data_IF_855060364797
#
_entry.id   IF_855060364797
#
_cell.length_a   1.000
_cell.length_b   1.000
_cell.length_c   1.000
_cell.angle_alpha   90.00
_cell.angle_beta   90.00
_cell.angle_gamma   90.00
#
_symmetry.space_group_name_H-M   'P 1'
#
loop_
_entity.id
_entity.type
_entity.pdbx_description
1 polymer ?
#
# COMPACT_ATOMS: atom_id res chain seq x y z
N UNK A 1 24.26 -47.09 -15.63
CA UNK A 1 25.13 -46.08 -15.30
C UNK A 1 23.80 -44.81 -14.47
N UNK A 2 23.32 -44.66 -13.68
CA UNK A 2 22.44 -43.31 -13.46
C UNK A 2 23.03 -41.89 -13.40
N UNK A 3 22.45 -41.11 -13.91
CA UNK A 3 22.99 -39.86 -14.83
C UNK A 3 23.55 -39.16 -13.30
N UNK A 4 24.46 -37.97 -12.93
CA UNK A 4 24.46 -37.51 -11.78
C UNK A 4 23.82 -36.51 -11.45
N UNK A 5 23.16 -35.99 -10.90
CA UNK A 5 22.31 -34.44 -10.38
C UNK A 5 23.06 -33.10 -10.79
N UNK A 6 22.20 -31.97 -11.60
CA UNK A 6 22.90 -30.96 -11.81
C UNK A 6 22.78 -30.27 -10.77
N UNK A 7 24.08 -29.21 -10.58
CA UNK A 7 23.99 -28.29 -9.54
C UNK A 7 22.71 -27.34 -9.99
N UNK A 8 22.12 -27.33 -8.36
CA UNK A 8 20.94 -26.24 -8.20
C UNK A 8 21.53 -24.76 -8.45
N UNK A 9 21.67 -23.66 -9.54
CA UNK A 9 22.21 -22.01 -9.09
C UNK A 9 21.08 -21.49 -8.36
N UNK A 10 21.37 -21.49 -6.69
CA UNK A 10 20.93 -20.19 -6.44
C UNK A 10 20.56 -18.67 -6.91
N UNK A 11 19.18 -18.59 -7.51
CA UNK A 11 19.22 -17.23 -7.70
C UNK A 11 19.36 -16.64 -6.58
N UNK A 12 19.85 -15.37 -6.25
CA UNK A 12 19.93 -14.52 -5.09
C UNK A 12 18.19 -14.36 -5.70
N UNK A 13 17.74 -14.25 -4.64
CA UNK A 13 15.74 -13.61 -4.43
C UNK A 13 16.29 -12.24 -3.89
N UNK A 14 16.62 -11.11 -4.66
CA UNK A 14 16.14 -9.97 -4.14
C UNK A 14 15.93 -9.75 -5.50
N UNK A 15 14.54 -9.28 -6.16
CA UNK A 15 13.99 -8.41 -6.94
C UNK A 15 14.41 -6.98 -6.84
N UNK A 16 15.14 -6.39 -7.71
CA UNK A 16 14.60 -4.87 -7.34
C UNK A 16 13.07 -4.40 -7.55
N UNK A 17 12.96 -3.46 -5.98
CA UNK A 17 11.90 -3.00 -6.10
C UNK A 17 11.74 -2.12 -6.94
N UNK A 18 10.98 -2.04 -8.14
CA UNK A 18 10.34 -1.06 -8.82
C UNK A 18 10.25 0.12 -8.25
N UNK A 19 11.51 1.14 -7.87
CA UNK A 19 10.95 2.24 -7.43
C UNK A 19 9.81 2.83 -8.06
N UNK A 20 8.80 3.41 -7.89
CA UNK A 20 7.80 4.12 -8.20
C UNK A 20 6.68 3.16 -8.70
N UNK A 21 6.14 2.46 -8.44
CA UNK A 21 4.85 1.44 -9.38
C UNK A 21 4.13 0.92 -7.96
N UNK A 22 2.97 2.05 -7.74
CA UNK A 22 2.50 1.74 -6.10
C UNK A 22 1.83 0.24 -5.94
N UNK A 23 2.23 0.08 -4.72
CA UNK A 23 2.12 -1.23 -4.36
C UNK A 23 0.54 -1.25 -4.37
N UNK A 24 0.27 -2.76 -4.27
CA UNK A 24 -1.40 -3.17 -4.43
C UNK A 24 -1.55 -3.33 -2.74
N UNK A 25 -2.39 -2.51 -2.03
CA UNK A 25 -2.81 -2.74 -0.66
C UNK A 25 -3.82 -3.82 -0.74
N UNK A 26 -3.89 -4.31 0.92
CA UNK A 26 -4.62 -5.19 1.22
C UNK A 26 -6.18 -4.53 1.91
N UNK A 27 -7.23 -5.68 1.77
CA UNK A 27 -8.89 -5.28 2.62
C UNK A 27 -8.07 -5.19 3.81
N UNK A 28 -9.06 -4.20 4.69
CA UNK A 28 -8.97 -3.62 6.04
C UNK A 28 -9.28 -4.53 7.04
N UNK A 29 -10.75 -5.22 6.55
CA UNK A 29 -11.52 -6.32 7.43
C UNK A 29 -11.78 -6.20 8.35
N UNK A 30 -12.09 -4.66 8.82
CA UNK A 30 -13.05 -3.71 9.58
C UNK A 30 -14.03 -2.87 9.19
N UNK A 31 -13.73 -2.40 7.36
CA UNK A 31 -14.91 -1.79 7.42
C UNK A 31 -16.23 -2.50 6.60
N UNK A 32 -17.48 -1.28 6.85
CA UNK A 32 -18.66 -1.52 6.57
C UNK A 32 -19.14 -2.44 5.18
N UNK A 33 -18.02 -2.05 4.28
CA UNK A 33 -18.13 -3.24 2.95
C UNK A 33 -16.81 -4.07 2.81
N UNK A 34 -16.05 -4.74 3.90
CA UNK A 34 -15.52 -5.67 4.18
C UNK A 34 -16.07 -6.98 4.77
N UNK A 35 -16.87 -6.13 6.04
CA UNK A 35 -17.69 -7.13 6.55
C UNK A 35 -18.97 -7.11 5.90
N UNK A 36 -19.61 -6.60 4.61
CA UNK A 36 -20.23 -7.24 4.01
C UNK A 36 -20.20 -8.57 3.33
N UNK A 37 -21.12 -8.85 3.42
CA UNK A 37 -21.59 -10.25 2.41
C UNK A 37 -21.64 -9.56 0.72
N UNK A 38 -21.18 -10.63 -0.11
CA UNK A 38 -21.05 -10.60 -1.62
C UNK A 38 -22.75 -10.75 -2.17
N UNK A 39 -23.05 -9.72 -2.61
CA UNK A 39 -24.70 -9.75 -3.17
C UNK A 39 -25.19 -10.52 -4.31
N UNK A 40 -24.83 -11.11 -5.02
CA UNK A 40 -25.31 -11.87 -5.41
C UNK A 40 -25.46 -11.50 -6.93
N UNK A 41 -25.98 -9.55 -7.35
CA UNK A 41 -26.70 -9.69 -8.17
C UNK A 41 -25.98 -8.38 -8.87
N UNK A 42 -24.40 -7.97 -8.60
CA UNK A 42 -23.63 -7.15 -9.11
C UNK A 42 -23.04 -8.07 -10.35
N UNK A 43 -22.83 -6.99 -11.48
CA UNK A 43 -22.03 -7.60 -12.73
C UNK A 43 -20.53 -8.67 -11.86
N UNK A 44 -19.80 -8.40 -11.29
CA UNK A 44 -18.88 -8.57 -10.63
C UNK A 44 -19.48 -10.13 -9.97
N UNK A 45 -20.54 -9.78 -8.98
CA UNK A 45 -20.70 -11.24 -8.67
C UNK A 45 -21.81 -12.17 -9.88
N UNK A 46 -22.29 -11.78 -10.54
CA UNK A 46 -22.16 -12.61 -11.92
C UNK A 46 -21.56 -13.05 -12.58
N UNK A 47 -20.29 -12.58 -12.83
CA UNK A 47 -18.99 -13.25 -12.76
C UNK A 47 -18.51 -14.45 -12.22
N UNK A 48 -18.87 -14.54 -10.99
CA UNK A 48 -17.90 -15.72 -9.82
C UNK A 48 -18.72 -16.82 -10.36
N UNK A 49 -18.11 -17.80 -10.09
CA UNK A 49 -18.04 -19.19 -10.46
C UNK A 49 -19.06 -19.90 -9.55
N UNK A 50 -19.51 -19.34 -7.84
CA UNK A 50 -20.37 -19.81 -7.26
C UNK A 50 -21.78 -18.78 -7.21
N UNK A 51 -21.20 -17.84 -8.37
CA UNK A 51 -22.79 -17.35 -8.61
C UNK A 51 -22.85 -18.20 -10.33
N UNK A 52 -22.46 -19.31 -10.73
CA UNK A 52 -23.07 -19.60 -11.94
C UNK A 52 -22.54 -18.82 -13.31
N UNK A 53 -21.27 -17.80 -12.33
CA UNK A 53 -20.81 -17.04 -13.95
C UNK A 53 -19.19 -17.83 -14.63
N UNK A 54 -18.81 -17.30 -15.49
CA UNK A 54 -17.94 -17.96 -16.13
C UNK A 54 -16.26 -17.46 -15.18
N UNK A 55 -15.85 -16.55 -14.23
CA UNK A 55 -14.96 -16.18 -13.27
C UNK A 55 -13.70 -15.49 -14.11
N UNK A 56 -14.62 -14.77 -15.24
CA UNK A 56 -12.99 -14.36 -16.28
C UNK A 56 -12.37 -13.05 -15.45
N UNK A 57 -13.53 -12.37 -14.54
CA UNK A 57 -13.13 -11.36 -14.25
C UNK A 57 -12.16 -11.09 -12.89
N UNK A 58 -12.26 -12.28 -12.08
CA UNK A 58 -11.68 -12.20 -10.96
C UNK A 58 -11.32 -11.16 -10.11
N UNK A 59 -12.52 -10.35 -10.21
CA UNK A 59 -13.13 -9.30 -9.11
C UNK A 59 -13.78 -9.33 -8.16
N UNK A 60 -13.50 -8.61 -6.85
CA UNK A 60 -14.60 -8.38 -5.97
C UNK A 60 -16.19 -7.85 -5.87
N UNK A 61 -17.09 -8.65 -5.56
CA UNK A 61 -18.42 -7.87 -5.24
C UNK A 61 -18.06 -5.91 -5.39
N UNK A 62 -18.67 -5.35 -6.13
CA UNK A 62 -18.96 -4.15 -5.88
C UNK A 62 -19.20 -3.08 -4.47
N UNK A 63 -19.78 -3.78 -3.63
CA UNK A 63 -20.46 -3.51 -2.51
C UNK A 63 -19.52 -3.94 -1.23
N UNK A 64 -18.33 -4.53 -1.72
CA UNK A 64 -17.17 -4.69 -1.08
C UNK A 64 -16.19 -4.26 -1.25
N UNK A 65 -15.78 -3.23 -2.25
CA UNK A 65 -14.91 -2.35 -2.27
C UNK A 65 -14.34 -2.28 -0.88
N UNK A 66 -13.28 -2.17 -0.41
CA UNK A 66 -12.56 -1.59 0.83
C UNK A 66 -12.39 -0.13 0.89
N UNK A 67 -12.92 0.29 2.15
CA UNK A 67 -12.86 1.83 1.80
C UNK A 67 -11.51 2.34 2.60
N UNK A 68 -10.76 1.81 3.40
CA UNK A 68 -9.71 1.83 4.07
C UNK A 68 -8.23 1.14 3.67
N UNK A 69 -8.22 0.47 2.76
CA UNK A 69 -7.34 -0.53 2.26
C UNK A 69 -5.77 0.15 2.66
N UNK A 70 -5.35 -1.43 3.50
CA UNK A 70 -4.04 -0.94 4.17
C UNK A 70 -2.94 -1.59 3.47
N UNK A 71 -1.66 -1.21 4.14
CA UNK A 71 -0.76 -1.95 3.56
C UNK A 71 -0.03 -2.84 3.93
N UNK A 72 0.23 -4.58 3.26
CA UNK A 72 0.81 -5.52 3.40
C UNK A 72 1.73 -5.62 4.75
N UNK A 73 1.31 -6.71 5.79
CA UNK A 73 2.36 -6.83 6.61
C UNK A 73 4.04 -7.12 6.05
N UNK A 74 4.12 -7.65 4.85
CA UNK A 74 5.48 -7.90 4.32
C UNK A 74 5.83 -7.23 3.37
N UNK A 75 5.39 -5.45 3.78
CA UNK A 75 6.18 -4.20 3.33
C UNK A 75 7.26 -4.30 4.01
N UNK A 76 8.21 -3.32 3.64
CA UNK A 76 9.38 -3.16 4.43
C UNK A 76 9.73 -1.48 3.72
N UNK A 77 10.34 -0.94 4.89
CA UNK A 77 11.03 0.37 4.53
C UNK A 77 12.06 0.24 3.54
N UNK A 78 12.15 1.43 2.49
CA UNK A 78 12.93 1.31 1.49
C UNK A 78 14.40 2.10 1.94
N UNK A 79 14.36 2.45 3.22
CA UNK A 79 15.63 2.67 3.80
C UNK A 79 16.79 1.91 5.00
N UNK A 80 15.71 1.15 5.29
CA UNK A 80 15.98 0.54 6.22
C UNK A 80 15.75 -1.21 6.64
N UNK A 81 15.15 -1.65 5.58
CA UNK A 81 14.72 -2.72 5.55
C UNK A 81 13.48 -3.28 6.17
N UNK A 82 13.43 -2.67 7.11
CA UNK A 82 12.70 -3.55 8.07
C UNK A 82 10.98 -3.56 8.17
N UNK A 83 10.64 -3.89 8.94
CA UNK A 83 8.91 -4.06 8.25
C UNK A 83 8.18 -3.04 9.76
N UNK A 84 6.68 -2.53 9.48
CA UNK A 84 6.18 -2.29 10.76
C UNK A 84 6.58 -3.04 12.00
N UNK A 85 6.99 -2.90 12.65
CA UNK A 85 7.36 -3.55 14.23
C UNK A 85 6.57 -3.26 15.48
N UNK A 86 5.15 -2.54 15.28
CA UNK A 86 4.01 -2.91 15.79
C UNK A 86 2.61 -2.03 15.60
N UNK A 87 1.66 -2.94 15.19
CA UNK A 87 0.23 -2.42 15.24
C UNK A 87 0.16 -1.57 16.32
N UNK A 88 0.62 -1.81 17.63
CA UNK A 88 -0.21 -0.99 18.89
C UNK A 88 0.55 0.19 19.18
N UNK A 89 2.28 0.06 18.37
CA UNK A 89 3.27 1.31 19.21
C UNK A 89 2.22 2.71 18.94
N UNK A 90 1.73 3.54 19.42
CA UNK A 90 1.72 5.30 19.26
C UNK A 90 2.57 5.61 18.58
N UNK A 91 4.07 5.14 18.59
CA UNK A 91 5.39 5.80 17.69
C UNK A 91 5.38 5.83 16.53
N UNK A 92 4.83 7.10 15.74
CA UNK A 92 4.82 7.41 14.47
C UNK A 92 5.89 7.06 13.13
N UNK A 93 6.98 7.50 14.15
CA UNK A 93 8.13 7.52 13.56
C UNK A 93 8.63 5.91 13.31
N UNK A 94 8.37 5.08 13.62
CA UNK A 94 8.14 3.78 13.59
C UNK A 94 7.33 3.26 12.44
N UNK A 95 6.20 3.39 12.09
CA UNK A 95 5.21 3.33 11.33
C UNK A 95 5.72 3.49 9.97
N UNK A 96 5.49 2.40 9.41
CA UNK A 96 5.54 2.60 7.80
C UNK A 96 4.30 3.13 6.99
N UNK A 97 4.87 4.40 6.10
CA UNK A 97 4.40 5.48 5.44
C UNK A 97 4.42 5.65 4.21
N UNK A 98 3.41 5.21 3.02
CA UNK A 98 3.52 5.24 1.88
C UNK A 98 2.83 6.57 1.05
N UNK A 99 4.60 7.13 0.41
CA UNK A 99 3.89 8.38 -0.65
C UNK A 99 3.08 8.34 -1.53
N UNK A 100 1.72 8.97 -1.57
CA UNK A 100 1.02 9.10 -2.41
C UNK A 100 1.48 9.79 -3.73
N UNK A 101 2.63 10.45 -3.99
CA UNK A 101 3.10 10.84 -5.12
C UNK A 101 4.39 10.41 -6.01
N UNK A 102 5.50 10.09 -5.17
CA UNK A 102 6.64 9.30 -4.92
C UNK A 102 6.70 7.43 -5.07
N UNK A 103 5.28 6.84 -4.11
CA UNK A 103 5.14 5.31 -3.92
C UNK A 103 6.19 4.86 -3.39
N UNK A 104 7.33 5.68 -2.50
CA UNK A 104 8.06 5.37 -1.90
C UNK A 104 7.62 4.91 -0.42
N UNK A 105 7.60 3.68 0.17
CA UNK A 105 7.54 3.64 1.93
C UNK A 105 8.82 3.82 2.67
N UNK A 106 8.59 4.25 3.81
CA UNK A 106 10.12 4.80 4.69
C UNK A 106 9.16 4.96 5.97
N UNK A 107 9.61 4.59 6.79
CA UNK A 107 9.25 5.06 8.08
C UNK A 107 9.86 6.67 8.30
N UNK A 108 9.20 7.58 9.15
CA UNK A 108 9.43 8.83 9.27
C UNK A 108 10.49 8.93 10.11
N UNK A 109 10.98 8.03 10.90
CA UNK A 109 12.06 8.48 11.50
C UNK A 109 13.38 7.74 10.54
N UNK A 110 13.78 7.23 9.59
CA UNK A 110 14.60 6.82 8.58
C UNK A 110 14.76 7.99 7.55
N UNK A 111 13.85 8.99 7.66
CA UNK A 111 14.29 10.05 6.92
C UNK A 111 15.40 11.25 7.45
N UNK A 112 16.28 11.24 6.74
CA UNK A 112 17.10 12.36 7.14
C UNK A 112 17.05 13.50 6.66
N UNK A 113 16.01 14.13 6.88
CA UNK A 113 15.56 15.29 6.47
C UNK A 113 14.34 16.53 6.88
N UNK A 114 14.23 17.30 7.55
CA UNK A 114 13.29 18.69 8.18
C UNK A 114 12.14 18.55 7.19
N UNK A 115 11.37 18.39 7.50
CA UNK A 115 9.64 18.85 7.40
C UNK A 115 8.82 17.79 7.57
N UNK A 116 7.75 17.54 7.77
CA UNK A 116 6.13 17.15 8.77
C UNK A 116 5.76 16.07 7.55
N UNK A 117 6.02 16.56 5.80
CA UNK A 117 4.97 16.32 4.96
C UNK A 117 3.24 16.64 5.46
N UNK A 118 2.71 16.15 4.39
CA UNK A 118 1.74 15.85 4.63
C UNK A 118 0.30 14.55 5.28
N UNK A 119 -0.20 14.49 5.82
CA UNK A 119 -0.77 13.04 6.54
C UNK A 119 -2.25 13.02 5.52
N UNK A 120 -2.58 12.20 4.75
CA UNK A 120 -3.78 11.86 4.15
C UNK A 120 -4.71 11.20 5.07
N UNK A 121 -5.85 12.01 5.47
CA UNK A 121 -7.17 11.71 6.52
C UNK A 121 -7.55 10.23 5.72
N UNK A 122 -7.89 9.80 4.87
CA UNK A 122 -9.44 8.86 3.80
C UNK A 122 -8.38 7.62 3.95
N UNK A 123 -6.86 7.51 3.80
CA UNK A 123 -6.17 6.35 3.73
C UNK A 123 -5.12 5.99 5.12
N UNK A 124 -4.86 5.00 5.80
CA UNK A 124 -4.05 4.69 6.60
C UNK A 124 -2.48 4.60 5.72
N UNK A 125 -1.89 4.68 6.68
CA UNK A 125 -0.18 4.85 6.34
C UNK A 125 -0.16 5.56 4.83
N UNK A 126 -0.29 6.32 4.70
CA UNK A 126 -0.48 7.55 3.22
C UNK A 126 -0.42 8.97 3.87
N UNK A 127 0.53 9.41 2.76
CA UNK A 127 0.73 10.86 3.40
C UNK A 127 1.85 11.25 1.43
N UNK A 128 1.84 12.78 1.81
CA UNK A 128 2.78 13.32 0.92
C UNK A 128 4.03 13.30 1.74
N UNK A 129 5.21 12.67 1.50
CA UNK A 129 6.32 12.78 2.25
C UNK A 129 7.21 13.60 2.28
N UNK A 130 8.05 14.46 3.01
CA UNK A 130 8.64 15.76 3.23
C UNK A 130 9.45 15.80 1.93
N UNK A 131 10.07 14.92 1.49
CA UNK A 131 10.23 15.25 -0.09
C UNK A 131 9.56 15.95 -0.86
N UNK A 132 8.28 15.47 -1.23
CA UNK A 132 7.59 15.55 -2.05
C UNK A 132 6.52 17.11 -1.96
N UNK A 133 5.47 16.85 -0.53
CA UNK A 133 4.96 18.10 -0.15
C UNK A 133 5.84 18.98 0.05
N UNK A 134 5.75 20.22 -0.56
CA UNK A 134 6.03 21.31 -0.92
C UNK A 134 6.35 22.82 0.17
N UNK A 135 5.08 22.37 1.08
CA UNK A 135 4.77 23.30 1.33
C UNK A 135 3.59 24.22 0.84
N UNK A 136 2.82 25.47 1.77
CA UNK A 136 2.05 26.00 0.99
C UNK A 136 2.83 27.49 0.98
N UNK A 137 4.19 27.59 0.40
CA UNK A 137 4.64 28.67 0.00
C UNK A 137 4.27 29.08 -1.75
N UNK A 138 2.51 29.33 -1.78
CA UNK A 138 1.67 29.96 -2.43
C UNK A 138 0.93 31.01 -2.25
N UNK A 139 0.97 31.32 -0.81
CA UNK A 139 -0.31 31.73 -0.07
C UNK A 139 -0.30 33.10 0.56
N UNK A 140 1.07 33.30 0.06
CA UNK A 140 1.70 34.77 0.82
C UNK A 140 2.46 36.01 -0.49
N UNK A 141 1.18 36.14 -1.30
CA UNK A 141 1.49 36.32 -2.16
C UNK A 141 0.48 37.42 -3.21
N UNK A 142 -0.04 38.22 -2.72
CA UNK A 142 -1.03 38.98 -3.15
C UNK A 142 -2.35 39.83 -2.30
N UNK A 143 -1.00 40.66 -0.85
CA UNK A 143 -1.67 42.19 -0.79
C UNK A 143 -1.95 42.89 -2.23
N UNK A 144 -2.24 42.90 -2.77
CA UNK A 144 -2.39 44.90 -3.56
C UNK A 144 -3.95 45.09 -4.20
N UNK A 145 -3.85 46.06 -3.13
CA UNK A 145 -5.47 47.16 -3.45
C UNK A 145 -6.43 46.94 -3.48
#
# INVERSE_FOLDING_TARGET
MKPAPRPATVRPTVSPIVSGARRRRVRCRKCKACLQGECGMCHYCKDMKKFGGPGRMKQSCILRQCLAPRLPHSVTCALCGEVDKNEDSQDFEKKLMECCICNEIVHPGCLQMDGEGLLNEELPNCWECPKCYKGDEAEKGQVKK
#
